data_IF_080873349112
#
_entry.id   IF_080873349112
#
_cell.length_a   1.000
_cell.length_b   1.000
_cell.length_c   1.000
_cell.angle_alpha   90.00
_cell.angle_beta   90.00
_cell.angle_gamma   90.00
#
_symmetry.space_group_name_H-M   'P 1'
#
loop_
_entity.id
_entity.type
_entity.pdbx_description
1 polymer ?
#
# COMPACT_ATOMS: atom_id res chain seq x y z
N UNK A 1 17.06 -2.83 13.64
CA UNK A 1 15.33 -3.41 12.99
C UNK A 1 15.33 -2.02 12.08
N UNK A 2 15.22 -2.88 10.95
CA UNK A 2 14.61 -2.07 9.97
C UNK A 2 13.15 -2.01 9.70
N UNK A 3 12.47 -0.91 10.45
CA UNK A 3 11.16 -0.75 10.28
C UNK A 3 10.30 -0.67 9.33
N UNK A 4 9.96 -1.68 8.62
CA UNK A 4 8.85 -0.95 7.31
C UNK A 4 8.40 -0.25 7.38
N UNK A 5 8.17 0.50 6.42
CA UNK A 5 7.53 1.52 6.11
C UNK A 5 6.03 1.81 5.27
N UNK A 6 5.14 1.68 6.16
CA UNK A 6 4.07 1.89 5.14
C UNK A 6 4.21 2.33 4.02
N UNK A 7 3.31 1.94 3.13
CA UNK A 7 3.20 2.48 1.82
C UNK A 7 2.45 4.08 1.72
N UNK A 8 1.39 4.30 2.79
CA UNK A 8 0.81 5.91 3.27
C UNK A 8 2.54 6.80 2.95
N UNK A 9 3.13 6.19 3.67
CA UNK A 9 4.68 7.23 4.08
C UNK A 9 6.14 7.17 2.56
N UNK A 10 5.86 6.12 2.32
CA UNK A 10 6.58 6.07 0.98
C UNK A 10 6.39 7.12 0.14
N UNK A 11 4.67 7.22 -0.32
CA UNK A 11 4.22 8.25 -1.42
C UNK A 11 4.59 9.40 -1.11
N UNK A 12 5.04 10.04 -0.01
CA UNK A 12 5.15 11.28 0.54
C UNK A 12 6.69 11.55 0.30
N UNK A 13 7.82 10.25 0.05
CA UNK A 13 8.94 10.49 -0.10
C UNK A 13 9.34 11.13 -1.36
N UNK A 14 10.53 11.57 -1.62
CA UNK A 14 11.32 12.23 -2.91
C UNK A 14 11.58 10.90 -3.53
N UNK A 15 12.15 11.21 -4.95
CA UNK A 15 12.97 9.82 -5.62
C UNK A 15 14.01 9.33 -4.74
N UNK A 16 14.67 10.64 -4.33
CA UNK A 16 16.22 10.29 -3.98
C UNK A 16 16.04 9.70 -2.59
N UNK A 17 14.77 10.18 -1.46
CA UNK A 17 15.01 9.41 -0.16
C UNK A 17 14.34 8.11 -0.62
N UNK A 18 13.86 7.85 -1.81
CA UNK A 18 12.86 6.17 -2.18
C UNK A 18 14.49 5.62 -2.67
N UNK A 19 14.98 6.07 -3.48
CA UNK A 19 16.31 5.28 -3.84
C UNK A 19 17.22 5.09 -3.10
N UNK A 20 17.32 5.54 -1.88
CA UNK A 20 18.22 5.23 -0.31
C UNK A 20 17.54 4.34 0.70
N UNK A 21 16.51 4.15 0.48
CA UNK A 21 15.31 3.11 0.94
C UNK A 21 15.89 2.12 0.09
N UNK A 22 15.36 2.00 -0.80
CA UNK A 22 15.78 0.43 -2.16
C UNK A 22 17.16 -0.04 -1.51
N UNK A 23 18.09 0.91 -1.62
CA UNK A 23 19.38 0.85 -0.93
C UNK A 23 19.56 0.01 0.05
N UNK A 24 18.83 0.69 0.69
CA UNK A 24 19.49 -0.12 2.42
C UNK A 24 18.66 -1.65 2.29
N UNK A 25 17.64 -1.74 1.23
CA UNK A 25 16.71 -2.60 1.46
C UNK A 25 17.64 -3.93 0.24
N UNK A 26 18.83 -3.37 -0.56
CA UNK A 26 19.29 -4.34 -1.38
C UNK A 26 18.52 -4.53 -3.07
N UNK A 27 17.41 -3.70 -3.12
CA UNK A 27 16.83 -3.57 -4.34
C UNK A 27 17.17 -3.03 -5.50
N UNK A 28 17.77 -4.47 -6.57
CA UNK A 28 18.66 -3.59 -7.67
C UNK A 28 17.78 -3.00 -9.02
N UNK A 29 18.76 -1.79 -9.55
CA UNK A 29 17.95 -1.20 -10.85
C UNK A 29 17.30 -0.03 -10.13
N UNK A 30 17.05 0.40 -8.73
CA UNK A 30 16.56 1.34 -8.28
C UNK A 30 16.80 3.15 -8.93
N UNK A 31 18.22 3.28 -9.69
CA UNK A 31 18.34 4.69 -9.91
C UNK A 31 17.93 4.72 -11.24
N UNK A 32 17.29 4.13 -11.76
CA UNK A 32 16.17 4.30 -13.11
C UNK A 32 14.80 4.30 -12.92
N UNK A 33 13.99 3.34 -11.97
CA UNK A 33 12.41 3.28 -11.97
C UNK A 33 11.87 4.68 -11.43
N UNK A 34 10.64 4.36 -12.28
CA UNK A 34 9.25 5.56 -12.29
C UNK A 34 8.72 5.27 -10.63
N UNK A 35 8.47 6.61 -9.83
CA UNK A 35 8.49 6.64 -8.66
C UNK A 35 7.40 5.55 -7.75
N UNK A 36 6.33 5.04 -9.01
CA UNK A 36 5.28 4.10 -8.39
C UNK A 36 6.25 3.06 -8.73
N UNK A 37 6.76 2.38 -9.53
CA UNK A 37 7.70 1.30 -9.54
C UNK A 37 8.67 0.86 -8.72
N UNK A 38 9.36 2.46 -8.17
CA UNK A 38 10.61 2.24 -7.00
C UNK A 38 10.03 1.97 -5.29
N UNK A 39 8.36 2.69 -5.69
CA UNK A 39 7.85 2.34 -4.34
C UNK A 39 7.57 0.65 -3.92
N UNK A 40 7.10 0.25 -5.06
CA UNK A 40 6.43 -1.11 -5.41
C UNK A 40 7.57 -2.30 -5.24
N UNK A 41 8.91 -1.57 -5.45
CA UNK A 41 9.89 -2.73 -6.01
C UNK A 41 10.52 -2.76 -3.81
N UNK A 42 10.54 -1.38 -3.36
CA UNK A 42 10.74 -1.24 -1.83
C UNK A 42 9.37 -1.97 -1.12
N UNK A 43 8.53 -2.32 -1.15
CA UNK A 43 7.64 -2.87 -0.49
C UNK A 43 7.69 -4.34 -0.69
N UNK A 44 7.81 -4.57 -2.32
CA UNK A 44 8.31 -6.35 -2.54
C UNK A 44 9.52 -6.88 -1.41
N UNK A 45 10.59 -5.92 -1.41
CA UNK A 45 11.83 -6.54 -0.58
C UNK A 45 10.69 -5.99 1.12
N UNK A 46 10.53 -5.17 1.59
CA UNK A 46 10.05 -5.61 2.77
C UNK A 46 9.13 -6.58 3.35
N UNK A 47 8.32 -7.28 2.40
CA UNK A 47 7.21 -8.07 2.39
C UNK A 47 8.01 -9.57 2.71
N UNK A 48 9.63 -9.71 1.65
CA UNK A 48 9.97 -10.24 1.43
C UNK A 48 10.87 -10.99 2.78
N UNK A 49 10.87 -9.82 3.49
CA UNK A 49 11.75 -9.52 4.73
C UNK A 49 10.52 -9.99 6.41
N UNK A 50 9.35 -9.49 6.34
CA UNK A 50 8.67 -9.13 7.30
C UNK A 50 7.51 -10.34 6.89
N UNK A 51 6.83 -10.41 5.81
CA UNK A 51 6.02 -11.30 5.28
C UNK A 51 4.57 -10.45 5.39
N UNK A 52 4.48 -9.46 5.40
CA UNK A 52 3.24 -8.57 5.54
C UNK A 52 3.75 -6.93 4.70
N UNK A 53 2.79 -6.24 4.40
CA UNK A 53 2.44 -4.90 4.21
C UNK A 53 1.85 -4.60 5.13
N UNK A 54 1.83 -3.65 5.49
CA UNK A 54 1.25 -2.97 6.49
C UNK A 54 0.32 -1.42 5.20
N UNK A 55 -0.92 -0.90 5.88
CA UNK A 55 -1.74 -0.02 4.87
C UNK A 55 -2.77 0.24 5.66
N UNK A 56 -3.04 1.51 5.18
CA UNK A 56 -4.72 2.32 5.50
C UNK A 56 -5.88 2.97 4.89
N UNK A 57 -6.64 2.73 4.63
CA UNK A 57 -7.68 3.51 4.03
C UNK A 57 -9.01 2.81 4.14
N UNK A 58 -9.87 3.82 3.56
CA UNK A 58 -11.32 3.86 3.74
C UNK A 58 -12.14 3.17 2.82
N UNK A 59 -12.78 1.68 3.42
CA UNK A 59 -13.48 0.92 2.72
C UNK A 59 -14.59 1.56 1.96
N UNK A 60 -14.47 0.83 0.61
CA UNK A 60 -16.03 1.20 -0.31
C UNK A 60 -16.30 -0.24 -1.34
N UNK A 61 -17.31 -0.69 -0.43
CA UNK A 61 -17.83 -1.69 -0.41
C UNK A 61 -18.73 -1.72 -2.28
N UNK A 62 -18.61 -2.77 -2.93
CA UNK A 62 -19.06 -3.13 -4.56
C UNK A 62 -20.76 -3.39 -4.45
N UNK A 63 -21.52 -3.62 -4.92
CA UNK A 63 -22.05 -4.44 -5.15
C UNK A 63 -22.52 -5.69 -5.12
N UNK A 64 -21.47 -6.14 -5.89
CA UNK A 64 -20.68 -7.81 -5.33
C UNK A 64 -20.73 -8.31 -4.04
N UNK A 65 -20.06 -7.00 -3.52
CA UNK A 65 -19.90 -7.25 -2.02
C UNK A 65 -18.55 -7.52 -1.63
N UNK A 66 -17.49 -7.90 -2.32
CA UNK A 66 -16.25 -6.89 -1.93
C UNK A 66 -15.81 -5.60 -2.36
N UNK A 67 -14.84 -5.05 -1.84
CA UNK A 67 -14.48 -4.10 -1.65
C UNK A 67 -13.02 -3.60 -1.68
N UNK A 68 -12.86 -2.48 -1.51
CA UNK A 68 -11.29 -1.68 -1.91
C UNK A 68 -11.45 -0.69 -0.45
N UNK A 69 -10.33 -0.09 0.05
CA UNK A 69 -9.83 0.49 0.57
C UNK A 69 -9.03 1.34 -0.43
N UNK A 70 -9.89 2.50 0.15
CA UNK A 70 -9.58 3.99 -1.05
C UNK A 70 -8.57 4.72 -0.67
N UNK A 71 -7.85 5.60 -1.15
CA UNK A 71 -6.87 6.61 -0.34
C UNK A 71 -7.42 8.03 -0.13
N UNK A 72 -7.43 8.56 0.72
CA UNK A 72 -7.45 10.02 0.68
C UNK A 72 -6.62 10.68 -0.52
N UNK A 73 -5.32 10.54 -0.75
CA UNK A 73 -4.47 11.05 -1.53
C UNK A 73 -4.75 10.85 -2.77
N UNK A 74 -5.72 9.65 -3.53
CA UNK A 74 -6.44 10.31 -4.72
C UNK A 74 -7.90 10.37 -4.57
N UNK A 75 -8.21 11.28 -3.71
CA UNK A 75 -9.37 11.58 -2.95
C UNK A 75 -10.63 10.79 -3.56
N UNK A 76 -10.24 9.24 -2.89
CA UNK A 76 -11.01 8.28 -2.73
C UNK A 76 -11.60 8.08 -4.09
N UNK A 77 -10.93 8.42 -5.41
CA UNK A 77 -11.19 7.56 -7.27
C UNK A 77 -10.41 6.39 -6.22
N UNK A 78 -11.01 5.66 -7.53
CA UNK A 78 -10.26 4.21 -8.34
C UNK A 78 -8.73 4.79 -8.14
N UNK A 79 -7.37 3.84 -7.48
CA UNK A 79 -6.67 4.42 -7.46
C UNK A 79 -5.75 3.04 -7.88
N UNK A 80 -4.68 2.82 -8.60
CA UNK A 80 -3.64 1.61 -8.70
C UNK A 80 -2.61 1.26 -7.32
N UNK A 81 -3.32 1.39 -6.50
CA UNK A 81 -2.77 1.15 -5.16
C UNK A 81 -3.88 0.70 -4.27
N UNK A 82 -5.42 0.89 -4.75
CA UNK A 82 -6.21 0.43 -3.94
C UNK A 82 -6.03 -1.30 -3.42
N UNK A 83 -6.44 -1.49 -1.93
CA UNK A 83 -6.45 -2.47 -1.57
C UNK A 83 -7.68 -3.57 -1.74
N UNK A 84 -7.54 -4.91 -2.20
CA UNK A 84 -8.79 -5.32 -2.27
C UNK A 84 -9.60 -6.09 -1.05
N UNK A 85 -10.37 -6.00 -0.32
CA UNK A 85 -11.33 -6.91 0.50
C UNK A 85 -11.96 -7.49 0.26
N UNK A 86 -11.82 -8.62 0.89
CA UNK A 86 -12.91 -9.83 0.49
C UNK A 86 -14.06 -9.77 1.22
N UNK A 87 -15.75 -10.11 0.39
CA UNK A 87 -16.04 -10.71 1.21
C UNK A 87 -16.52 -11.26 2.52
N UNK A 88 -15.56 -12.28 2.50
CA UNK A 88 -15.37 -12.79 3.69
C UNK A 88 -14.64 -11.87 4.95
N UNK A 89 -13.99 -11.26 4.72
CA UNK A 89 -13.59 -10.19 5.48
C UNK A 89 -14.57 -9.10 6.05
N UNK A 90 -14.95 -8.74 4.88
CA UNK A 90 -16.09 -7.84 5.37
C UNK A 90 -17.25 -8.10 5.96
N UNK A 91 -17.75 -9.87 5.69
CA UNK A 91 -18.77 -9.93 6.57
C UNK A 91 -17.84 -10.54 7.81
N UNK A 92 -17.05 -11.11 8.45
CA UNK A 92 -15.90 -11.39 9.52
C UNK A 92 -15.97 -10.40 10.58
N UNK A 93 -15.59 -9.29 10.03
CA UNK A 93 -15.64 -7.67 11.00
C UNK A 93 -16.99 -7.20 10.91
N UNK A 94 -17.72 -7.52 10.27
CA UNK A 94 -19.19 -6.37 10.23
C UNK A 94 -18.79 -5.11 9.36
N UNK A 95 -17.65 -4.93 8.51
CA UNK A 95 -17.25 -3.68 7.94
C UNK A 95 -18.58 -3.09 7.10
N UNK A 96 -18.55 -1.78 6.96
CA UNK A 96 -19.29 -0.85 5.65
C UNK A 96 -18.42 0.06 5.32
N UNK A 97 -18.85 0.09 4.31
CA UNK A 97 -18.70 1.79 3.24
C UNK A 97 -18.33 2.71 4.29
N UNK A 98 -16.89 3.44 4.17
CA UNK A 98 -16.91 4.96 5.11
C UNK A 98 -15.85 3.96 6.39
N UNK A 99 -16.23 2.70 6.47
CA UNK A 99 -14.74 2.72 7.68
C UNK A 99 -13.36 2.49 7.40
N UNK A 100 -12.50 3.11 8.31
CA UNK A 100 -11.32 3.22 8.35
C UNK A 100 -10.39 2.05 8.60
N UNK A 101 -9.74 1.58 7.87
CA UNK A 101 -9.08 -0.08 7.94
C UNK A 101 -7.56 0.30 8.14
N UNK A 102 -6.70 -0.45 8.73
CA UNK A 102 -5.37 -0.23 8.67
C UNK A 102 -4.93 -1.84 9.28
#
# INVERSE_FOLDING_TARGET
>A
MTDSLPISELKYKTIDELTEVARELNVEGATGMRKQDLIFAILNAQTEKTGYVFSEGVLEILPDGFGFLRSPDYSYLPGPDDIYVSPSQIRRFNLRTGDLVS
#
